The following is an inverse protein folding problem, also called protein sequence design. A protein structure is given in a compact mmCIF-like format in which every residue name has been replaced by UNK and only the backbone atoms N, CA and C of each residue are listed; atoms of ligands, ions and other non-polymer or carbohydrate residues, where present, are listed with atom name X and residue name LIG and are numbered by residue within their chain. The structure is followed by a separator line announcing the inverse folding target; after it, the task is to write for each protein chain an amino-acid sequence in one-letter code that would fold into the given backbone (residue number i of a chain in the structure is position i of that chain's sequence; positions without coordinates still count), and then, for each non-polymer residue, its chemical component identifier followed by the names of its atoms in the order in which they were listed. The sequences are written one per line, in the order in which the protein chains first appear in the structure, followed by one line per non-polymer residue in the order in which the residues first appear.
data_IF_399782642024
#
_entry.id   IF_399782642024
#
_cell.length_a   1.000
_cell.length_b   1.000
_cell.length_c   1.000
_cell.angle_alpha   90.00
_cell.angle_beta   90.00
_cell.angle_gamma   90.00
#
_symmetry.space_group_name_H-M   'P 1'
#
loop_
_entity.id
_entity.type
_entity.pdbx_description
1 polymer ?
#
# COMPACT_ATOMS: atom_id res chain seq x y z
N UNK A 1 -9.39 10.84 4.60
CA UNK A 1 -9.20 11.78 5.90
C UNK A 1 -7.31 12.34 5.90
N UNK A 2 -7.41 13.67 6.72
CA UNK A 2 -6.17 14.53 6.72
C UNK A 2 -5.04 13.71 7.47
N UNK A 3 -4.31 13.50 7.37
CA UNK A 3 -2.68 13.07 8.33
C UNK A 3 -2.80 14.54 8.68
N UNK A 4 -2.80 13.87 10.63
CA UNK A 4 -2.32 15.49 11.50
C UNK A 4 -1.20 16.10 11.33
N UNK A 5 -0.98 17.31 11.75
CA UNK A 5 0.54 17.90 11.41
C UNK A 5 1.63 16.91 12.68
N UNK A 6 2.51 17.22 11.54
CA UNK A 6 3.42 16.33 12.67
C UNK A 6 3.97 17.03 14.18
N UNK A 7 3.61 18.04 14.47
CA UNK A 7 3.80 19.32 15.65
C UNK A 7 2.45 18.75 16.82
N UNK A 8 1.47 18.13 16.29
CA UNK A 8 0.80 17.22 17.36
C UNK A 8 0.56 16.51 17.72
N UNK A 9 0.07 16.03 18.98
CA UNK A 9 -0.14 14.89 19.70
C UNK A 9 -1.31 13.75 19.08
N UNK A 10 -1.99 14.40 18.52
CA UNK A 10 -2.34 13.72 17.37
C UNK A 10 -1.80 12.89 16.28
N UNK A 11 -0.81 13.26 15.98
CA UNK A 11 0.34 12.57 14.85
C UNK A 11 0.53 11.60 15.70
N UNK A 12 1.18 11.15 17.07
CA UNK A 12 1.24 9.86 17.43
C UNK A 12 0.44 8.75 17.59
N UNK A 13 -0.86 9.75 17.52
CA UNK A 13 -2.28 8.77 17.93
C UNK A 13 -2.43 8.41 16.15
N UNK A 14 -2.48 9.05 15.35
CA UNK A 14 -2.73 8.54 14.22
C UNK A 14 -2.41 7.70 13.37
N UNK A 15 -3.46 6.72 13.05
CA UNK A 15 -3.23 5.35 12.52
C UNK A 15 -3.14 3.97 13.64
N UNK A 16 -3.30 3.90 14.79
CA UNK A 16 -2.44 3.54 15.59
C UNK A 16 -3.56 2.30 15.70
N UNK A 17 -4.90 2.94 15.93
CA UNK A 17 -5.89 1.81 15.71
C UNK A 17 -6.14 0.92 14.43
N UNK A 18 -5.73 1.43 13.20
CA UNK A 18 -5.68 1.22 12.01
C UNK A 18 -4.93 0.19 12.10
N UNK A 19 -3.50 0.17 12.68
CA UNK A 19 -2.83 -0.42 12.59
C UNK A 19 -3.08 -2.07 13.29
N UNK A 20 -3.50 -1.62 14.17
CA UNK A 20 -3.82 -2.79 15.58
C UNK A 20 -5.24 -3.26 15.13
N UNK A 21 -5.54 -3.07 14.45
CA UNK A 21 -7.08 -3.32 13.35
C UNK A 21 -5.94 -4.56 12.08
N UNK A 22 -5.43 -4.17 11.24
CA UNK A 22 -4.74 -4.76 10.53
C UNK A 22 -3.66 -5.48 11.14
N UNK A 23 -3.23 -5.63 11.82
CA UNK A 23 -2.53 -6.96 12.64
C UNK A 23 -3.49 -7.96 12.93
N UNK A 24 -4.34 -7.47 13.65
CA UNK A 24 -5.30 -8.70 13.83
C UNK A 24 -5.62 -9.45 12.74
N UNK A 25 -6.03 -8.44 11.52
CA UNK A 25 -6.24 -9.28 10.47
C UNK A 25 -5.27 -10.01 9.78
N UNK A 26 -4.24 -9.48 9.53
CA UNK A 26 -2.62 -10.26 8.74
C UNK A 26 -2.32 -11.28 9.72
N UNK A 27 -2.29 -11.37 11.03
CA UNK A 27 -1.73 -12.35 11.96
C UNK A 27 -3.19 -12.79 12.83
N UNK A 28 -3.53 -14.07 12.27
CA UNK A 28 -4.53 -15.19 13.25
C UNK A 28 -3.94 -15.53 14.79
N UNK A 29 -4.84 -15.65 15.18
CA UNK A 29 -4.32 -15.94 16.98
C UNK A 29 -4.17 -17.06 16.87
N UNK A 30 -4.62 -18.03 16.11
CA UNK A 30 -4.06 -19.77 15.93
C UNK A 30 -2.16 -19.95 15.94
N UNK A 31 -2.05 -18.67 15.70
CA UNK A 31 -0.60 -18.99 15.60
C UNK A 31 0.20 -18.70 16.48
N UNK A 32 1.05 -19.35 17.37
CA UNK A 32 1.83 -19.62 18.22
C UNK A 32 2.61 -18.40 18.27
N UNK A 33 3.03 -17.38 17.58
CA UNK A 33 3.48 -16.00 17.39
C UNK A 33 2.88 -15.24 16.95
N UNK A 34 1.83 -14.89 17.73
CA UNK A 34 0.88 -13.79 17.29
C UNK A 34 1.26 -12.58 18.07
N UNK A 35 1.09 -12.86 19.20
CA UNK A 35 1.32 -11.68 20.21
C UNK A 35 2.96 -11.10 19.59
N UNK A 36 4.02 -12.02 19.70
CA UNK A 36 5.22 -11.36 18.92
C UNK A 36 5.24 -10.79 17.99
N UNK A 37 4.71 -11.41 17.10
CA UNK A 37 4.42 -10.86 15.52
C UNK A 37 3.51 -9.52 15.57
N UNK A 38 2.79 -9.05 15.93
CA UNK A 38 1.77 -8.18 16.67
C UNK A 38 2.76 -7.19 17.09
N UNK A 39 3.08 -7.44 18.09
CA UNK A 39 3.77 -6.22 19.03
C UNK A 39 5.01 -5.90 18.28
N UNK A 40 5.49 -6.78 17.11
CA UNK A 40 6.83 -6.56 16.09
C UNK A 40 6.51 -5.53 15.11
N UNK A 41 5.26 -5.88 14.61
CA UNK A 41 4.57 -5.24 13.76
C UNK A 41 4.08 -3.72 13.83
N UNK A 42 3.46 -3.59 15.71
CA UNK A 42 3.42 -1.94 16.23
C UNK A 42 4.67 -1.07 16.29
N UNK A 43 5.38 -1.75 16.67
CA UNK A 43 6.58 -1.45 16.80
C UNK A 43 7.56 -0.77 15.57
N UNK A 44 7.36 -1.83 14.21
CA UNK A 44 8.05 -1.20 12.97
C UNK A 44 7.05 -0.59 12.65
N UNK A 45 5.71 -0.63 13.09
CA UNK A 45 5.15 1.04 12.46
C UNK A 45 5.49 2.43 13.42
N UNK A 46 5.70 2.26 14.86
CA UNK A 46 6.50 3.60 15.40
C UNK A 46 7.78 4.35 14.95
N UNK A 47 8.35 3.13 14.38
CA UNK A 47 9.60 3.66 13.67
C UNK A 47 9.37 4.49 12.44
N UNK A 48 8.61 4.93 11.91
CA UNK A 48 8.50 4.59 10.26
C UNK A 48 8.59 6.30 10.46
N UNK A 49 9.68 7.07 9.82
CA UNK A 49 9.55 8.37 9.36
C UNK A 49 9.02 8.65 8.36
N UNK A 50 8.03 8.23 7.40
CA UNK A 50 7.54 8.39 6.26
C UNK A 50 7.28 9.70 5.76
N UNK A 51 6.84 10.24 6.60
CA UNK A 51 6.19 11.98 6.17
C UNK A 51 7.12 12.80 5.70
N UNK A 52 8.15 12.91 5.70
CA UNK A 52 9.55 13.77 5.37
C UNK A 52 9.75 13.84 3.54
N UNK A 53 9.57 12.99 3.19
CA UNK A 53 10.33 12.28 1.52
C UNK A 53 8.98 12.64 0.93
N UNK A 54 7.36 12.57 0.60
CA UNK A 54 6.71 12.58 -0.23
C UNK A 54 6.87 13.89 -0.84
N UNK A 55 7.17 13.85 -1.97
CA UNK A 55 6.83 15.15 -3.04
C UNK A 55 5.98 16.08 -3.03
N UNK A 56 5.84 17.11 -2.76
CA UNK A 56 4.55 18.18 -2.78
C UNK A 56 3.61 17.20 -4.22
N UNK A 57 4.20 17.24 -5.31
CA UNK A 57 3.29 17.24 -6.50
C UNK A 57 2.44 15.68 -6.14
N UNK A 58 3.10 14.78 -5.44
CA UNK A 58 1.96 13.55 -5.42
C UNK A 58 0.77 13.80 -4.29
N UNK A 59 1.27 15.12 -3.26
CA UNK A 59 0.71 15.61 -1.99
C UNK A 59 -0.28 16.05 -2.91
N UNK A 60 -0.54 17.18 -3.93
CA UNK A 60 -1.09 18.01 -4.36
C UNK A 60 -2.21 17.47 -4.99
N UNK A 61 -2.10 15.96 -5.21
CA UNK A 61 -2.99 15.38 -6.60
C UNK A 61 -2.42 15.66 -7.97
N UNK A 62 -1.55 16.35 -8.05
CA UNK A 62 -1.41 16.73 -9.51
C UNK A 62 -0.87 15.96 -10.54
N UNK A 63 -0.35 14.79 -9.83
CA UNK A 63 -0.37 13.14 -10.69
C UNK A 63 -1.40 12.22 -10.80
N UNK A 64 -2.33 12.15 -11.92
CA UNK A 64 -3.42 11.81 -11.58
C UNK A 64 -3.40 9.82 -12.07
N UNK A 65 -2.06 9.57 -12.45
CA UNK A 65 -1.68 8.17 -12.35
C UNK A 65 -1.33 7.70 -10.86
N UNK A 66 -1.12 8.41 -9.55
CA UNK A 66 -0.58 7.72 -8.88
C UNK A 66 -0.80 8.62 -7.45
N UNK A 67 -1.70 7.84 -6.84
CA UNK A 67 -1.72 8.61 -6.04
C UNK A 67 -1.30 8.31 -4.44
N UNK A 68 -1.05 9.46 -3.32
CA UNK A 68 -0.28 9.44 -2.42
C UNK A 68 0.08 7.89 -1.65
N UNK A 69 -1.11 7.38 -1.58
CA UNK A 69 -1.11 5.72 -0.97
C UNK A 69 -0.22 5.28 -1.79
N UNK A 70 -0.29 4.74 -3.20
CA UNK A 70 0.20 4.17 -3.97
C UNK A 70 1.82 4.66 -4.49
N UNK A 71 2.32 5.76 -4.35
CA UNK A 71 3.08 6.39 -4.56
C UNK A 71 4.34 5.92 -3.02
N UNK A 72 3.60 6.28 -1.57
CA UNK A 72 4.32 5.82 -0.54
C UNK A 72 4.65 4.30 -0.70
N UNK A 73 3.99 3.12 -1.06
CA UNK A 73 4.09 1.80 -0.84
C UNK A 73 5.14 1.53 -1.57
N UNK A 74 5.05 2.19 -2.79
CA UNK A 74 6.27 1.70 -3.86
C UNK A 74 7.73 2.26 -3.16
N UNK A 75 7.18 3.48 -2.77
CA UNK A 75 8.94 3.82 -2.27
C UNK A 75 9.60 3.52 -1.36
N UNK A 76 8.59 2.85 -0.33
CA UNK A 76 9.18 1.97 0.91
C UNK A 76 10.00 0.73 -0.02
N UNK A 77 8.91 -0.15 -0.56
CA UNK A 77 9.60 -1.18 -1.05
C UNK A 77 10.83 -1.24 -1.46
N UNK A 78 11.07 0.26 -2.07
CA UNK A 78 12.51 0.65 -3.25
C UNK A 78 13.56 0.74 -2.51
N UNK A 79 13.34 0.78 -0.83
CA UNK A 79 14.34 0.76 -0.22
C UNK A 79 15.15 -0.52 0.42
N UNK A 80 15.65 -0.87 -0.39
CA UNK A 80 16.09 -2.51 0.31
C UNK A 80 16.82 -2.59 1.58
N UNK A 81 17.00 -1.34 2.32
CA UNK A 81 16.99 -1.47 3.62
C UNK A 81 15.94 -1.83 4.25
N UNK A 82 14.67 -1.32 3.91
CA UNK A 82 13.52 -1.32 4.54
C UNK A 82 12.99 -2.79 4.79
N UNK A 83 13.09 -3.41 3.81
CA UNK A 83 13.02 -4.99 3.81
C UNK A 83 13.49 -5.58 4.96
N UNK A 84 14.79 -4.97 5.46
CA UNK A 84 15.52 -5.79 6.25
C UNK A 84 15.38 -5.05 7.66
N UNK A 85 15.04 -4.09 8.23
CA UNK A 85 14.13 -3.15 9.36
C UNK A 85 12.80 -3.28 9.44
N UNK A 86 12.27 -3.88 8.72
CA UNK A 86 10.77 -3.32 8.03
C UNK A 86 10.07 -4.39 7.86
N UNK A 87 10.41 -5.98 8.02
CA UNK A 87 9.84 -7.20 7.09
C UNK A 87 8.57 -7.12 7.33
N UNK A 88 8.06 -6.82 8.26
CA UNK A 88 6.29 -6.98 9.00
C UNK A 88 5.60 -6.14 7.77
N UNK A 89 5.50 -5.22 7.82
CA UNK A 89 5.70 -3.73 7.18
C UNK A 89 5.78 -4.06 5.92
N UNK A 90 7.08 -4.91 4.96
CA UNK A 90 7.20 -4.75 3.81
C UNK A 90 6.25 -6.23 3.17
N UNK A 91 6.19 -6.74 3.88
CA UNK A 91 4.82 -8.04 3.59
C UNK A 91 4.14 -7.24 2.97
N UNK A 92 3.00 -6.78 4.28
CA UNK A 92 2.19 -5.94 4.40
C UNK A 92 1.81 -4.91 2.64
N UNK A 93 3.20 -4.38 2.61
CA UNK A 93 2.61 -3.04 1.33
C UNK A 93 2.63 -3.77 0.11
N UNK A 94 3.91 -5.23 0.39
CA UNK A 94 3.48 -5.68 -1.30
C UNK A 94 2.28 -6.53 -0.97
N UNK A 95 1.36 -7.32 -0.17
CA UNK A 95 0.41 -7.07 -0.22
C UNK A 95 -0.63 -5.93 -0.53
N UNK A 96 -0.82 -5.09 0.32
CA UNK A 96 -1.30 -3.81 -0.44
C UNK A 96 -1.26 -3.41 -1.94
N UNK A 97 0.01 -3.74 -2.70
CA UNK A 97 -0.02 -3.17 -4.14
C UNK A 97 -0.31 -4.67 -4.82
N UNK A 98 -0.43 -5.91 -4.49
CA UNK A 98 -0.72 -6.90 -5.28
C UNK A 98 -2.26 -7.14 -5.28
N UNK A 99 -3.07 -6.43 -4.39
CA UNK A 99 -4.37 -6.64 -3.67
C UNK A 99 -4.62 -6.26 -5.30
N UNK A 100 -5.90 -5.91 -6.18
CA UNK A 100 -6.32 -5.09 -6.83
C UNK A 100 -7.48 -4.21 -6.58
N UNK A 101 -6.69 -3.19 -6.00
CA UNK A 101 -8.00 -2.19 -4.87
C UNK A 101 -8.94 -1.66 -5.30
N UNK A 102 -9.34 -1.18 -6.90
CA UNK A 102 -10.28 -1.16 -7.35
C UNK A 102 -10.93 -2.18 -8.41
N UNK A 103 -12.23 -2.18 -8.51
CA UNK A 103 -13.25 -2.46 -10.05
C UNK A 103 -12.68 -2.15 -11.25
N UNK A 104 -11.61 -1.25 -11.13
CA UNK A 104 -11.09 -0.75 -12.48
C UNK A 104 -9.92 -2.06 -13.31
N UNK A 105 -9.44 -2.73 -12.32
CA UNK A 105 -8.71 -4.22 -12.55
C UNK A 105 -9.48 -4.89 -13.63
N UNK A 106 -10.45 -5.71 -12.86
CA UNK A 106 -11.12 -6.50 -13.99
C UNK A 106 -11.56 -5.16 -15.50
N UNK A 107 -11.96 -4.18 -15.24
CA UNK A 107 -12.34 -3.30 -16.51
C UNK A 107 -11.43 -3.29 -17.40
N UNK A 108 -10.39 -3.17 -16.62
CA UNK A 108 -8.51 -2.37 -17.72
C UNK A 108 -8.69 -4.08 -18.01
N UNK A 109 -8.73 -5.17 -17.83
CA UNK A 109 -8.49 -6.25 -18.19
C UNK A 109 -9.17 -6.74 -18.97
N UNK A 110 -10.43 -6.19 -19.00
CA UNK A 110 -11.54 -6.60 -19.87
C UNK A 110 -11.54 -5.58 -21.46
N UNK A 111 -11.25 -4.35 -21.08
CA UNK A 111 -10.64 -3.29 -22.31
C UNK A 111 -9.32 -3.99 -22.81
N UNK A 112 -8.69 -4.24 -22.03
CA UNK A 112 -7.40 -4.95 -23.16
C UNK A 112 -7.98 -6.12 -23.95
N UNK A 113 -8.78 -7.24 -23.19
CA UNK A 113 -9.46 -8.26 -23.87
C UNK A 113 -10.00 -7.86 -25.34
N UNK A 114 -10.82 -7.06 -24.89
CA UNK A 114 -11.76 -6.53 -26.22
C UNK A 114 -10.84 -5.84 -26.80
N UNK A 115 -9.65 -5.03 -27.19
CA UNK A 115 -9.14 -4.39 -28.00
C UNK A 115 -8.27 -5.45 -29.04
N UNK A 116 -7.79 -6.78 -27.70
CA UNK A 116 -7.44 -7.34 -28.53
C UNK A 116 -8.25 -8.55 -29.49
N UNK A 117 -9.13 -8.98 -29.03
CA UNK A 117 -10.26 -9.67 -29.70
C UNK A 117 -10.78 -8.88 -31.35
N UNK A 118 -11.21 -7.26 -31.32
CA UNK A 118 -10.94 -6.34 -32.16
C UNK A 118 -10.32 -6.28 -33.38
N UNK A 119 -8.52 -6.38 -32.97
CA UNK A 119 -7.47 -6.91 -33.63
C UNK A 119 -7.47 -7.70 -34.18
N UNK A 120 -7.66 -9.36 -33.45
CA UNK A 120 -7.43 -10.08 -33.88
C UNK A 120 -8.72 -10.36 -35.44
N UNK A 121 -9.71 -10.46 -35.00
CA UNK A 121 -11.18 -9.99 -35.92
C UNK A 121 -10.70 -9.07 -37.10
N UNK A 122 -9.96 -8.44 -37.02
CA UNK A 122 -9.89 -7.19 -38.09
C UNK A 122 -8.83 -7.96 -39.34
N UNK A 123 -7.90 -8.63 -38.57
CA UNK A 123 -6.15 -9.36 -39.23
C UNK A 123 -7.04 -11.17 -40.08
N UNK A 124 -8.41 -11.74 -39.63
CA UNK A 124 -9.26 -12.77 -40.08
C UNK A 124 -10.08 -11.90 -40.96
N UNK A 125 -10.35 -11.07 -41.14
CA UNK A 125 -10.85 -10.25 -42.56
C UNK A 125 -10.29 -10.11 -43.95
N UNK A 126 -8.83 -10.25 -43.60
CA UNK A 126 -7.94 -9.79 -44.46
C UNK A 126 -7.43 -11.09 -45.14
#
# INVERSE_FOLDING_TARGET
MMVPPPESVNFKKYGLKDIETLAKQFYDESNLNYEVKKQQFQAEWGKLEWKKVIPKDVVDGKCPTVTTTTWTLHHMLKQSSYRHFYPLLSNLYECCLSIPISSAWPERGASALKCNKTRLQSRLQK
#
